data_IF_115839748138
#
_entry.id   IF_115839748138
#
_cell.length_a   1.000
_cell.length_b   1.000
_cell.length_c   1.000
_cell.angle_alpha   90.00
_cell.angle_beta   90.00
_cell.angle_gamma   90.00
#
_symmetry.space_group_name_H-M   'P 1'
#
loop_
_entity.id
_entity.type
_entity.pdbx_description
1 polymer ?
#
# COMPACT_ATOMS: atom_id res chain seq x y z
N UNK A 1 -8.21 -8.05 -8.58
CA UNK A 1 -7.93 -6.83 -8.18
C UNK A 1 -8.39 -5.47 -8.84
N UNK A 2 -8.86 -5.37 -10.03
CA UNK A 2 -8.99 -4.38 -11.34
C UNK A 2 -10.42 -4.11 -10.51
N UNK A 3 -11.62 -4.97 -10.99
CA UNK A 3 -12.56 -4.93 -10.29
C UNK A 3 -12.77 -4.47 -8.97
N UNK A 4 -12.07 -4.67 -7.83
CA UNK A 4 -12.46 -4.46 -6.42
C UNK A 4 -12.06 -2.76 -6.88
N UNK A 5 -11.10 -1.92 -6.99
CA UNK A 5 -10.80 -0.45 -7.53
C UNK A 5 -11.60 -0.14 -8.09
N UNK A 6 -12.16 -0.36 -9.69
CA UNK A 6 -13.09 -0.07 -9.89
C UNK A 6 -14.29 0.18 -9.28
N UNK A 7 -14.86 -0.55 -8.82
CA UNK A 7 -16.07 -0.19 -7.73
C UNK A 7 -16.42 0.38 -6.36
N UNK A 8 -15.04 0.72 -5.79
CA UNK A 8 -14.49 1.41 -4.56
C UNK A 8 -14.73 2.62 -4.85
N UNK A 9 -13.61 2.82 -6.16
CA UNK A 9 -13.36 4.43 -6.69
C UNK A 9 -14.92 4.63 -6.99
N UNK A 10 -15.31 4.23 -8.18
CA UNK A 10 -16.98 4.68 -8.00
C UNK A 10 -17.84 4.66 -6.76
N UNK A 11 -18.14 3.96 -6.01
CA UNK A 11 -18.72 3.52 -4.81
C UNK A 11 -18.32 4.28 -4.41
N UNK A 12 -17.53 4.84 -3.71
CA UNK A 12 -17.02 5.89 -2.44
C UNK A 12 -16.64 7.29 -3.04
N UNK A 13 -16.65 7.29 -4.41
CA UNK A 13 -15.67 8.58 -5.01
C UNK A 13 -16.45 9.01 -6.00
N UNK A 14 -17.79 8.41 -6.60
CA UNK A 14 -18.57 8.40 -7.84
C UNK A 14 -17.24 8.75 -9.02
N UNK A 15 -16.16 8.57 -9.35
CA UNK A 15 -15.15 8.37 -10.11
C UNK A 15 -14.51 6.94 -10.86
N UNK A 16 -14.78 7.24 -12.25
CA UNK A 16 -14.25 6.21 -13.16
C UNK A 16 -12.60 6.03 -13.49
N UNK A 17 -12.06 5.05 -13.25
CA UNK A 17 -10.74 4.59 -12.81
C UNK A 17 -10.16 4.96 -14.75
N UNK A 18 -11.03 4.54 -15.28
CA UNK A 18 -10.83 4.14 -16.82
C UNK A 18 -10.02 5.72 -17.30
N UNK A 19 -10.32 7.14 -16.34
CA UNK A 19 -9.64 8.17 -16.65
C UNK A 19 -8.36 8.62 -15.77
N UNK A 20 -8.17 7.52 -14.60
CA UNK A 20 -7.24 7.55 -14.19
C UNK A 20 -5.86 7.08 -15.23
N UNK A 21 -6.00 5.90 -15.61
CA UNK A 21 -4.76 5.25 -16.27
C UNK A 21 -5.11 4.43 -17.48
N UNK A 22 -6.61 4.62 -18.38
CA UNK A 22 -6.96 4.25 -18.58
C UNK A 22 -7.63 2.35 -18.68
N UNK A 23 -7.94 1.72 -19.28
CA UNK A 23 -8.62 0.40 -19.14
C UNK A 23 -7.50 -0.39 -18.45
N UNK A 24 -7.68 -1.38 -17.35
CA UNK A 24 -6.51 -2.08 -16.27
C UNK A 24 -5.81 -3.07 -17.71
N UNK A 25 -6.70 -3.60 -18.64
CA UNK A 25 -6.13 -4.31 -19.60
C UNK A 25 -5.43 -4.19 -20.61
N UNK A 26 -5.12 -2.60 -20.52
CA UNK A 26 -4.10 -1.87 -21.72
C UNK A 26 -2.68 -2.20 -20.75
N UNK A 27 -2.66 -2.48 -19.88
CA UNK A 27 -1.50 -2.48 -18.70
C UNK A 27 -0.79 -1.61 -18.72
N UNK A 28 -1.19 0.10 -18.49
CA UNK A 28 -0.80 1.23 -18.14
C UNK A 28 -0.72 1.16 -16.66
N UNK A 29 -1.78 0.44 -16.06
CA UNK A 29 -1.61 0.58 -14.59
C UNK A 29 -0.64 -0.22 -14.12
N UNK A 30 0.29 -0.87 -14.91
CA UNK A 30 1.70 -1.78 -14.18
C UNK A 30 2.68 -0.25 -14.15
N UNK A 31 2.45 0.43 -14.92
CA UNK A 31 3.61 1.59 -15.74
C UNK A 31 3.83 2.13 -13.34
N UNK A 32 2.91 2.07 -13.24
CA UNK A 32 2.41 2.66 -11.56
C UNK A 32 2.43 2.08 -10.67
N UNK A 33 2.71 0.24 -10.82
CA UNK A 33 2.77 -0.07 -9.90
C UNK A 33 4.04 -0.31 -9.17
N UNK A 34 3.84 -0.05 -7.37
CA UNK A 34 5.28 -0.17 -6.50
C UNK A 34 5.73 -1.41 -6.65
N UNK A 35 5.14 -2.44 -6.93
CA UNK A 35 5.70 -3.97 -6.88
C UNK A 35 5.84 -4.28 -8.15
N UNK A 36 5.44 -3.82 -9.31
CA UNK A 36 6.19 -3.89 -10.87
C UNK A 36 7.32 -3.64 -10.82
N UNK A 37 7.75 -2.60 -10.06
CA UNK A 37 9.07 -1.60 -10.00
C UNK A 37 9.86 -1.57 -8.83
N UNK A 38 9.42 -3.15 -8.40
CA UNK A 38 10.21 -3.31 -6.78
C UNK A 38 11.71 -3.16 -6.76
N UNK A 39 12.40 -3.63 -7.88
CA UNK A 39 14.17 -3.24 -8.59
C UNK A 39 14.34 -1.70 -7.80
N UNK A 40 13.19 -1.07 -8.54
CA UNK A 40 13.89 0.21 -8.46
C UNK A 40 14.18 1.05 -7.22
N UNK A 41 12.86 0.51 -5.89
CA UNK A 41 13.18 1.00 -5.03
C UNK A 41 14.39 0.43 -4.00
N UNK A 42 14.99 -1.27 -4.65
CA UNK A 42 16.04 -1.25 -4.10
C UNK A 42 17.14 -1.24 -4.51
N UNK A 43 17.37 -0.65 -5.35
CA UNK A 43 18.19 -0.02 -6.24
C UNK A 43 18.87 1.10 -6.06
N UNK A 44 18.45 1.86 -5.81
CA UNK A 44 18.01 3.46 -5.23
C UNK A 44 18.31 3.16 -3.49
N UNK A 45 18.60 1.89 -2.79
CA UNK A 45 18.44 1.95 -1.44
C UNK A 45 17.60 2.33 -0.46
N UNK A 46 15.68 2.80 -0.80
CA UNK A 46 15.00 3.71 -0.74
C UNK A 46 14.88 3.38 0.50
N UNK A 47 14.26 4.28 1.88
CA UNK A 47 14.48 3.32 3.18
C UNK A 47 12.66 3.27 2.86
N UNK A 48 12.13 2.36 3.04
CA UNK A 48 10.74 2.26 3.70
C UNK A 48 10.41 2.08 5.00
N UNK A 49 9.12 2.36 4.66
CA UNK A 49 8.41 1.88 6.09
C UNK A 49 6.77 1.34 5.60
N UNK A 50 6.57 0.49 5.61
CA UNK A 50 5.34 -0.16 5.18
C UNK A 50 4.67 -1.04 6.42
N UNK A 51 3.39 -0.16 6.75
CA UNK A 51 2.55 -0.22 7.65
C UNK A 51 1.05 -1.23 7.50
N UNK A 52 0.81 -2.50 7.25
CA UNK A 52 -0.91 -3.14 6.88
C UNK A 52 -1.05 -4.17 8.34
N UNK A 53 -2.37 -3.69 8.60
CA UNK A 53 -2.75 -4.40 9.95
C UNK A 53 -3.37 -6.29 9.19
N UNK A 54 -3.16 -7.13 9.88
CA UNK A 54 -4.18 -7.91 10.01
C UNK A 54 -5.48 -7.94 9.87
N UNK A 55 -6.68 -7.10 10.58
CA UNK A 55 -7.83 -6.93 10.94
C UNK A 55 -9.17 -7.27 9.66
N UNK A 56 -8.65 -7.87 8.46
CA UNK A 56 -9.12 -8.14 7.56
C UNK A 56 -10.70 -6.84 7.28
N UNK A 57 -10.47 -5.63 7.96
CA UNK A 57 -11.89 -4.64 8.42
C UNK A 57 -10.74 -3.15 8.30
N UNK A 58 -11.85 -2.17 8.41
CA UNK A 58 -11.78 -0.75 8.33
C UNK A 58 -12.54 -0.08 9.02
N UNK A 59 -12.52 0.57 10.34
CA UNK A 59 -13.47 1.03 10.84
C UNK A 59 -13.99 2.01 10.40
N UNK A 60 -13.75 2.76 9.54
CA UNK A 60 -14.28 3.49 8.05
C UNK A 60 -14.12 2.53 6.61
N UNK A 61 -14.85 2.12 6.06
CA UNK A 61 -14.62 1.36 4.85
C UNK A 61 -14.82 2.48 3.55
N UNK A 62 -15.41 3.46 4.25
CA UNK A 62 -14.72 4.57 2.68
C UNK A 62 -13.24 4.99 2.42
N UNK A 63 -12.64 5.03 3.84
CA UNK A 63 -10.73 5.12 3.54
C UNK A 63 -10.23 4.37 3.22
N UNK A 64 -11.04 2.66 2.69
CA UNK A 64 -10.43 1.86 2.07
C UNK A 64 -11.36 1.72 1.15
N UNK A 65 -12.07 1.97 0.63
CA UNK A 65 -13.29 1.66 -0.82
C UNK A 65 -13.54 0.42 -0.85
N UNK A 66 -13.83 -0.08 0.62
CA UNK A 66 -14.55 -1.02 1.21
C UNK A 66 -13.93 -2.44 0.68
N UNK A 67 -12.72 -2.55 0.67
CA UNK A 67 -11.72 -3.52 0.06
C UNK A 67 -10.74 -3.88 1.04
N UNK A 68 -10.34 -3.69 2.65
CA UNK A 68 -9.45 -3.54 3.14
C UNK A 68 -8.50 -4.80 3.59
N UNK A 69 -9.44 -5.99 2.63
CA UNK A 69 -8.80 -7.43 3.00
C UNK A 69 -7.31 -7.33 1.45
N UNK A 70 -7.47 -6.76 0.31
CA UNK A 70 -7.23 -6.81 -0.70
C UNK A 70 -5.83 -6.29 -0.26
N UNK A 71 -5.73 -4.80 0.86
CA UNK A 71 -4.27 -3.82 0.58
C UNK A 71 -3.90 -5.14 1.51
N UNK A 72 -4.55 -5.67 3.14
CA UNK A 72 -4.09 -6.39 3.40
C UNK A 72 -2.72 -7.21 2.48
N UNK A 73 -3.51 -8.33 1.72
CA UNK A 73 -3.04 -9.52 0.90
C UNK A 73 -2.18 -8.74 0.35
N UNK A 74 -2.26 -7.70 -0.52
CA UNK A 74 -0.96 -7.25 -1.67
C UNK A 74 0.32 -6.54 -0.65
N UNK A 75 -0.01 -6.16 0.73
CA UNK A 75 1.30 -5.83 1.10
C UNK A 75 2.14 -6.98 1.47
N UNK A 76 1.02 -8.23 2.01
CA UNK A 76 2.38 -9.60 2.18
C UNK A 76 2.96 -9.72 1.02
N UNK A 77 2.29 -9.41 -0.49
CA UNK A 77 3.10 -10.03 -1.37
C UNK A 77 3.89 -9.10 -1.48
N UNK A 78 3.65 -7.66 -1.40
CA UNK A 78 4.92 -6.70 -1.64
C UNK A 78 6.19 -6.88 -0.70
N UNK A 79 6.06 -6.88 0.39
CA UNK A 79 7.15 -7.28 1.68
C UNK A 79 7.71 -8.85 1.15
N UNK A 80 7.49 -9.67 0.51
CA UNK A 80 7.66 -11.17 0.26
C UNK A 80 8.57 -10.65 -0.79
N UNK A 81 8.41 -9.85 -2.17
CA UNK A 81 8.80 -9.89 -3.19
C UNK A 81 10.05 -8.94 -2.67
N UNK A 82 9.65 -7.96 -2.10
CA UNK A 82 10.75 -6.37 -1.45
C UNK A 82 12.66 -7.46 -1.00
N UNK A 83 11.72 -8.72 -0.21
CA UNK A 83 13.12 -8.77 0.30
C UNK A 83 13.60 -10.22 -0.35
N UNK A 84 12.50 -11.00 -1.59
CA UNK A 84 13.35 -11.63 -3.14
C UNK A 84 14.16 -11.14 -3.50
N UNK A 85 14.11 -9.91 -3.87
CA UNK A 85 14.44 -9.28 -4.73
C UNK A 85 16.00 -8.36 -4.07
N UNK A 86 16.25 -8.99 -2.87
CA UNK A 86 17.32 -8.39 -2.30
C UNK A 86 17.20 -6.50 -0.87
N UNK A 87 15.97 -6.76 -1.51
CA UNK A 87 15.62 -5.39 -0.52
C UNK A 87 16.20 -5.60 1.14
N UNK A 88 16.53 -4.14 1.43
CA UNK A 88 17.47 -4.59 3.00
C UNK A 88 16.78 -3.22 3.80
N UNK A 89 16.91 -2.11 3.39
CA UNK A 89 16.15 -0.86 3.58
C UNK A 89 14.67 -0.33 4.12
N UNK A 90 14.14 -1.37 4.48
CA UNK A 90 12.81 -1.46 4.37
C UNK A 90 12.71 -1.82 6.11
N UNK A 91 11.12 -0.81 6.96
CA UNK A 91 10.60 -1.48 7.75
C UNK A 91 9.17 -1.92 7.18
N UNK A 92 8.94 -3.03 7.60
CA UNK A 92 7.56 -3.37 7.70
C UNK A 92 7.07 -4.08 8.88
N UNK A 93 5.98 -3.54 9.16
CA UNK A 93 5.10 -3.92 10.24
C UNK A 93 3.89 -4.22 9.73
N UNK A 94 3.83 -6.00 8.68
CA UNK A 94 2.36 -6.59 7.95
C UNK A 94 1.84 -7.88 8.79
N UNK A 95 0.84 -7.64 8.78
CA UNK A 95 0.20 -8.75 9.66
C UNK A 95 0.24 -8.70 11.18
N UNK A 96 0.26 -7.27 11.54
CA UNK A 96 0.53 -6.87 13.35
C UNK A 96 -1.66 -6.56 13.47
N UNK A 97 -1.47 -5.98 14.91
CA UNK A 97 -2.79 -5.55 15.24
C UNK A 97 -3.13 -4.63 14.84
N UNK A 98 -4.42 -3.84 14.61
CA UNK A 98 -4.28 -2.40 14.22
C UNK A 98 -6.01 -2.18 13.36
N UNK A 99 -5.80 -1.40 13.05
CA UNK A 99 -7.31 -0.95 12.07
C UNK A 99 -6.73 -0.59 10.46
N UNK A 100 -7.25 -0.65 9.80
CA UNK A 100 -7.34 0.00 8.24
C UNK A 100 -7.68 1.30 8.67
N UNK A 101 -7.42 2.10 9.26
CA UNK A 101 -7.95 3.65 9.37
C UNK A 101 -7.32 4.13 10.45
N UNK A 102 -7.92 5.50 10.52
CA UNK A 102 -6.77 6.56 11.58
C UNK A 102 -6.78 6.43 13.08
N UNK A 103 -7.37 5.86 13.01
CA UNK A 103 -6.81 5.33 14.90
C UNK A 103 -5.32 4.31 15.01
N UNK A 104 -4.69 3.83 13.74
CA UNK A 104 -3.47 3.51 14.01
C UNK A 104 -2.71 4.20 13.05
N UNK A 105 -3.29 4.54 11.99
CA UNK A 105 -1.79 5.51 11.17
C UNK A 105 -1.33 6.76 11.64
N UNK A 106 -2.39 7.08 12.48
CA UNK A 106 -2.04 8.54 13.73
C UNK A 106 -0.74 7.81 14.64
N UNK A 107 -1.20 6.53 15.14
CA UNK A 107 -0.07 6.43 15.69
C UNK A 107 1.41 5.47 15.34
N UNK A 108 0.88 5.28 13.69
CA UNK A 108 1.85 5.17 12.90
C UNK A 108 3.00 6.09 12.59
N UNK A 109 2.25 7.16 12.51
CA UNK A 109 3.03 8.62 12.06
C UNK A 109 4.25 8.36 13.14
N UNK A 110 3.37 9.14 14.39
CA UNK A 110 4.67 9.14 15.49
C UNK A 110 5.51 8.31 15.62
N UNK A 111 5.43 6.67 15.68
CA UNK A 111 6.33 5.63 15.52
C UNK A 111 7.45 5.90 14.45
N UNK A 112 7.07 6.16 13.12
CA UNK A 112 8.32 6.49 11.69
C UNK A 112 8.63 7.94 12.11
N UNK A 113 8.46 8.59 13.01
CA UNK A 113 8.94 9.81 12.93
C UNK A 113 10.24 10.14 13.36
N UNK A 114 11.19 9.34 14.20
CA UNK A 114 12.19 9.48 14.52
C UNK A 114 13.09 8.98 13.68
N UNK A 115 12.36 7.81 12.69
CA UNK A 115 12.82 7.23 11.46
C UNK A 115 13.32 8.14 10.43
N UNK A 116 12.38 8.66 10.49
CA UNK A 116 12.58 10.24 9.02
C UNK A 116 13.30 11.00 9.25
N UNK A 117 13.57 11.69 10.71
CA UNK A 117 14.23 12.08 10.98
C UNK A 117 15.78 12.31 10.63
N UNK A 118 16.03 10.68 11.10
CA UNK A 118 17.41 10.12 10.90
C UNK A 118 18.18 10.15 9.05
N UNK A 119 16.89 9.31 8.84
CA UNK A 119 17.02 9.42 6.93
C UNK A 119 17.39 10.54 5.99
N UNK A 120 16.45 11.65 6.39
CA UNK A 120 16.02 12.70 5.75
C UNK A 120 17.08 13.85 6.35
N UNK A 121 17.67 14.15 7.33
CA UNK A 121 18.15 14.97 7.93
C UNK A 121 19.82 15.75 8.10
#
# INVERSE_FOLDING_TARGET
MDGAITDGLQRYGGVDIRNMWGLPQLGRWRWHSPNDHIALLVDNNTRLWVFSPQSGTASDPAAMIGYPEIAQGTNVVFYSHYREVGGRNGHFEVGGGGDNGWSSWGSQLGAMSGDLAATIR
#
